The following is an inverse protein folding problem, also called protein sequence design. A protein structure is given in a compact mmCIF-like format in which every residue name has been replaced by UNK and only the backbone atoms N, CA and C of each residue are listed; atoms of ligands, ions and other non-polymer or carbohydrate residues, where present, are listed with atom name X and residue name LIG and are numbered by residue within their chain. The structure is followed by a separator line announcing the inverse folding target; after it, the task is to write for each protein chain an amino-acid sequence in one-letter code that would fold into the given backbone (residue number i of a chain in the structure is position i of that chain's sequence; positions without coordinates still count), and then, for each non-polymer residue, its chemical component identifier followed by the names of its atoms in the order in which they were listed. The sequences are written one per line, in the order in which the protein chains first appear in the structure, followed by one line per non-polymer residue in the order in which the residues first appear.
data_IF_509194821525
#
_entry.id   IF_509194821525
#
_cell.length_a   1.000
_cell.length_b   1.000
_cell.length_c   1.000
_cell.angle_alpha   90.00
_cell.angle_beta   90.00
_cell.angle_gamma   90.00
#
_symmetry.space_group_name_H-M   'P 1'
#
loop_
_entity.id
_entity.type
_entity.pdbx_description
1 polymer ?
#
# COMPACT_ATOMS: atom_id res chain seq x y z
N UNK A 1 -40.20 -1.98 -56.92
CA UNK A 1 -40.00 -1.28 -56.29
C UNK A 1 -40.20 -1.35 -54.64
N UNK A 2 -38.73 -1.07 -54.15
CA UNK A 2 -39.33 -1.77 -52.56
C UNK A 2 -40.19 -1.17 -51.66
N UNK A 3 -40.98 -1.68 -51.25
CA UNK A 3 -42.69 -1.52 -50.37
C UNK A 3 -41.98 -0.12 -49.15
N UNK A 4 -42.44 0.84 -49.20
CA UNK A 4 -42.51 2.17 -48.03
C UNK A 4 -42.08 1.54 -46.70
N UNK A 5 -42.44 0.64 -46.22
CA UNK A 5 -42.48 -0.18 -44.77
C UNK A 5 -41.02 -0.59 -44.49
N UNK A 6 -40.37 -1.04 -45.56
CA UNK A 6 -38.69 -1.59 -45.43
C UNK A 6 -37.85 -0.19 -45.86
N UNK A 7 -38.09 0.83 -45.98
CA UNK A 7 -37.61 2.42 -45.65
C UNK A 7 -37.75 2.99 -44.57
N UNK A 8 -38.94 2.50 -43.98
CA UNK A 8 -39.54 3.34 -42.37
C UNK A 8 -38.64 2.21 -41.39
N UNK A 9 -38.64 1.22 -42.09
CA UNK A 9 -37.80 -0.18 -41.01
C UNK A 9 -36.09 0.39 -40.86
N UNK A 10 -35.65 0.40 -42.39
CA UNK A 10 -34.28 0.65 -41.53
C UNK A 10 -33.94 2.37 -41.68
N UNK A 11 -34.95 3.44 -41.37
CA UNK A 11 -34.36 4.60 -40.86
C UNK A 11 -34.70 4.50 -39.32
N UNK A 12 -35.78 3.23 -38.71
CA UNK A 12 -35.87 3.06 -37.36
C UNK A 12 -34.57 2.17 -36.80
N UNK A 13 -34.31 1.56 -37.70
CA UNK A 13 -32.77 0.51 -36.87
C UNK A 13 -31.51 1.51 -36.65
N UNK A 14 -31.24 2.35 -37.66
CA UNK A 14 -30.21 3.35 -38.01
C UNK A 14 -30.56 4.35 -37.03
N UNK A 15 -31.76 4.72 -36.68
CA UNK A 15 -32.16 6.02 -35.04
C UNK A 15 -31.48 5.09 -34.22
N UNK A 16 -31.90 3.64 -33.73
CA UNK A 16 -31.54 2.85 -32.88
C UNK A 16 -30.09 2.94 -32.54
N UNK A 17 -29.64 2.21 -33.55
CA UNK A 17 -28.26 2.61 -33.79
C UNK A 17 -27.24 3.68 -33.23
N UNK A 18 -27.96 4.81 -33.55
CA UNK A 18 -27.43 6.23 -33.23
C UNK A 18 -27.47 6.61 -31.89
N UNK A 19 -28.54 6.11 -31.41
CA UNK A 19 -28.82 5.78 -30.13
C UNK A 19 -28.21 5.60 -29.02
N UNK A 20 -28.40 3.93 -29.42
CA UNK A 20 -26.72 3.09 -28.33
C UNK A 20 -25.69 3.63 -28.76
N UNK A 21 -25.02 4.42 -29.86
CA UNK A 21 -23.82 4.50 -29.86
C UNK A 21 -23.50 5.86 -28.59
N UNK A 22 -24.56 6.95 -29.07
CA UNK A 22 -24.74 7.90 -27.94
C UNK A 22 -24.53 7.60 -26.41
N UNK A 23 -25.74 6.65 -26.12
CA UNK A 23 -25.74 5.83 -24.75
C UNK A 23 -24.48 5.61 -24.42
N UNK A 24 -23.77 4.58 -25.66
CA UNK A 24 -22.24 4.18 -24.75
C UNK A 24 -21.25 4.93 -24.87
N UNK A 25 -21.13 5.95 -25.87
CA UNK A 25 -20.25 6.55 -25.55
C UNK A 25 -20.64 7.63 -24.48
N UNK A 26 -21.46 8.29 -23.93
CA UNK A 26 -22.14 8.88 -22.34
C UNK A 26 -21.77 7.39 -21.40
N UNK A 27 -21.99 6.61 -21.40
CA UNK A 27 -21.02 5.96 -20.08
C UNK A 27 -19.87 5.56 -20.50
N UNK A 28 -19.16 5.47 -21.50
CA UNK A 28 -17.75 5.78 -21.38
C UNK A 28 -17.13 6.73 -21.14
N UNK A 29 -17.30 8.45 -21.18
CA UNK A 29 -16.97 9.49 -20.77
C UNK A 29 -17.19 9.58 -19.47
N UNK A 30 -18.61 8.79 -18.53
CA UNK A 30 -19.12 8.90 -17.58
C UNK A 30 -18.04 7.91 -16.54
N UNK A 31 -17.77 6.70 -16.87
CA UNK A 31 -16.81 6.36 -16.21
C UNK A 31 -15.57 6.09 -16.21
N UNK A 32 -14.90 6.99 -17.42
CA UNK A 32 -13.65 7.69 -17.56
C UNK A 32 -12.92 8.60 -16.63
N UNK A 33 -14.42 9.49 -16.38
CA UNK A 33 -14.07 10.40 -15.70
C UNK A 33 -14.40 9.57 -14.11
N UNK A 34 -15.64 9.07 -13.59
CA UNK A 34 -15.25 8.51 -12.55
C UNK A 34 -13.80 7.87 -11.75
N UNK A 35 -13.65 7.12 -12.62
CA UNK A 35 -12.18 6.23 -12.40
C UNK A 35 -10.89 7.52 -12.23
N UNK A 36 -11.11 8.51 -13.21
CA UNK A 36 -9.77 8.91 -12.89
C UNK A 36 -9.82 10.62 -12.98
N UNK A 37 -11.21 11.21 -12.14
CA UNK A 37 -11.04 12.16 -12.20
C UNK A 37 -10.04 12.42 -10.45
N UNK A 38 -9.87 13.60 -9.90
CA UNK A 38 -8.53 13.89 -8.42
C UNK A 38 -10.02 13.52 -7.76
N UNK A 39 -8.94 12.84 -6.90
CA UNK A 39 -10.11 12.08 -5.28
C UNK A 39 -10.00 13.72 -4.54
N UNK A 40 -11.36 13.81 -3.69
CA UNK A 40 -11.40 15.00 -2.76
C UNK A 40 -10.62 15.17 -1.48
N UNK A 41 -9.80 14.20 -1.41
CA UNK A 41 -8.37 14.46 -0.34
C UNK A 41 -7.52 15.18 -0.47
N UNK A 42 -7.53 16.70 0.10
CA UNK A 42 -6.45 17.76 -0.28
C UNK A 42 -5.06 17.30 -0.12
N UNK A 43 -5.02 16.30 1.01
CA UNK A 43 -3.09 16.19 1.71
C UNK A 43 -3.16 14.87 1.33
N UNK A 44 -1.77 14.00 1.49
CA UNK A 44 -1.51 12.58 1.54
C UNK A 44 -2.04 12.03 2.56
N UNK A 45 -2.94 10.50 2.56
CA UNK A 45 -3.83 10.03 3.70
C UNK A 45 -3.05 8.64 3.70
N UNK A 46 -2.81 8.06 4.85
CA UNK A 46 -2.27 6.92 5.22
C UNK A 46 -3.62 5.49 5.42
N UNK A 47 -3.81 4.96 4.50
CA UNK A 47 -5.49 4.11 4.44
C UNK A 47 -4.43 2.58 4.74
N UNK A 48 -4.91 1.72 5.75
CA UNK A 48 -4.42 0.45 6.86
C UNK A 48 -5.35 -0.45 6.21
N UNK A 49 -4.84 -1.42 5.82
CA UNK A 49 -5.75 -2.83 5.43
C UNK A 49 -5.37 -3.62 6.22
N UNK A 50 -6.12 -4.25 6.82
CA UNK A 50 -5.78 -5.39 7.74
C UNK A 50 -5.75 -7.16 6.48
N UNK A 51 -5.20 -7.62 7.12
CA UNK A 51 -4.70 -9.22 6.69
C UNK A 51 -6.20 -9.66 6.87
N UNK A 52 -6.77 -9.91 5.65
CA UNK A 52 -8.37 -10.42 5.69
C UNK A 52 -9.26 -9.78 5.42
N UNK A 53 -9.27 -8.67 5.28
CA UNK A 53 -9.80 -7.48 4.67
C UNK A 53 -10.26 -7.77 3.62
N UNK A 54 -11.83 -7.60 3.51
CA UNK A 54 -12.60 -7.70 2.33
C UNK A 54 -12.37 -6.17 1.54
N UNK A 55 -13.40 -6.62 0.24
CA UNK A 55 -13.41 -4.85 -0.64
C UNK A 55 -14.41 -4.62 0.64
N UNK A 56 -15.40 -4.53 1.60
CA UNK A 56 -16.07 -3.82 1.94
C UNK A 56 -15.84 -3.22 3.18
N UNK A 57 -14.57 -3.97 3.38
CA UNK A 57 -13.63 -2.76 4.88
C UNK A 57 -12.97 -2.06 4.15
N UNK A 58 -11.95 -2.47 2.88
CA UNK A 58 -11.58 -1.41 2.47
C UNK A 58 -12.41 -0.36 1.90
N UNK A 59 -13.82 -1.00 1.52
CA UNK A 59 -14.60 0.18 0.66
C UNK A 59 -14.78 1.43 2.06
N UNK A 60 -15.09 1.42 3.24
CA UNK A 60 -14.90 1.85 4.24
C UNK A 60 -13.71 2.59 4.62
N UNK A 61 -12.83 2.09 4.48
CA UNK A 61 -11.50 2.65 4.73
C UNK A 61 -11.01 4.12 4.21
N UNK A 62 -11.07 3.28 2.74
CA UNK A 62 -11.53 4.43 1.96
C UNK A 62 -12.47 5.75 1.76
N UNK A 63 -14.02 5.47 2.55
CA UNK A 63 -14.68 6.39 2.57
C UNK A 63 -14.24 7.09 3.71
N UNK A 64 -14.12 6.63 5.07
CA UNK A 64 -13.62 6.99 6.14
C UNK A 64 -12.47 7.84 6.10
N UNK A 65 -11.49 7.84 5.28
CA UNK A 65 -9.89 8.31 4.55
C UNK A 65 -10.69 9.79 3.69
N UNK A 66 -11.49 9.68 2.92
CA UNK A 66 -12.37 10.88 2.29
C UNK A 66 -11.43 10.74 1.01
N UNK A 67 -11.33 8.94 1.07
CA UNK A 67 -10.46 8.96 -0.37
C UNK A 67 -11.17 8.97 -1.13
N UNK A 68 -12.75 8.48 -1.79
CA UNK A 68 -13.38 8.53 -2.98
C UNK A 68 -14.57 9.65 -2.33
N UNK A 69 -15.08 10.20 -3.28
CA UNK A 69 -16.02 10.70 -3.85
C UNK A 69 -17.82 9.84 -3.44
N UNK A 70 -18.06 8.92 -3.57
CA UNK A 70 -19.26 7.98 -3.08
C UNK A 70 -18.84 6.91 -3.08
N UNK A 71 -19.38 6.17 -2.57
CA UNK A 71 -18.96 4.80 -1.97
C UNK A 71 -19.33 4.18 -3.35
N UNK A 72 -20.28 4.32 -4.30
CA UNK A 72 -20.87 3.56 -5.11
C UNK A 72 -19.50 3.41 -6.17
N UNK A 73 -18.96 4.95 -6.04
CA UNK A 73 -17.58 4.99 -7.49
C UNK A 73 -16.84 3.68 -7.05
N UNK A 74 -16.39 3.67 -6.17
CA UNK A 74 -16.16 1.85 -5.73
C UNK A 74 -16.31 0.67 -6.18
N UNK A 75 -17.44 0.64 -5.71
CA UNK A 75 -18.55 -0.67 -6.04
C UNK A 75 -18.39 -0.88 -7.82
N UNK A 76 -18.45 0.20 -8.13
CA UNK A 76 -18.79 0.37 -9.70
C UNK A 76 -17.27 0.54 -10.61
N UNK A 77 -16.12 0.31 -9.85
CA UNK A 77 -14.94 0.45 -10.15
C UNK A 77 -14.17 -1.34 -10.12
N UNK A 78 -14.68 -1.57 -8.85
CA UNK A 78 -14.60 -3.31 -8.62
C UNK A 78 -15.31 -4.26 -9.71
N UNK A 79 -16.49 -3.61 -9.64
CA UNK A 79 -17.10 -4.51 -10.98
C UNK A 79 -16.66 -4.72 -12.29
N UNK A 80 -16.27 -3.93 -12.21
CA UNK A 80 -15.48 -3.45 -13.97
C UNK A 80 -13.96 -4.40 -13.87
N UNK A 81 -13.36 -3.98 -12.74
CA UNK A 81 -11.98 -4.73 -12.92
C UNK A 81 -12.56 -6.21 -12.35
N UNK A 82 -13.47 -6.31 -12.15
CA UNK A 82 -13.46 -7.94 -11.43
C UNK A 82 -12.77 -8.67 -10.74
N UNK A 83 -11.88 -9.23 -11.32
CA UNK A 83 -11.14 -10.11 -10.12
C UNK A 83 -9.52 -10.13 -10.60
N UNK A 84 -9.25 -9.03 -11.34
CA UNK A 84 -7.91 -8.55 -12.09
C UNK A 84 -7.84 -7.79 -10.72
N UNK A 85 -8.35 -6.77 -9.60
CA UNK A 85 -8.40 -6.20 -8.30
C UNK A 85 -8.42 -6.90 -7.37
N UNK A 86 -7.19 -7.27 -6.68
CA UNK A 86 -7.00 -8.10 -5.60
C UNK A 86 -6.35 -7.21 -4.60
N UNK A 87 -7.33 -6.25 -3.68
CA UNK A 87 -6.45 -5.57 -2.60
C UNK A 87 -5.13 -6.20 -1.63
N UNK A 88 -4.50 -5.97 -1.52
CA UNK A 88 -2.78 -6.40 -0.63
C UNK A 88 -3.08 -5.53 1.08
N UNK A 89 -2.72 -6.67 2.04
CA UNK A 89 -2.82 -6.05 2.61
C UNK A 89 -1.41 -4.75 3.41
N UNK A 90 -1.63 -3.95 4.27
CA UNK A 90 -0.79 -3.08 4.30
C UNK A 90 -1.24 -1.60 4.77
N UNK A 91 -0.29 -0.68 4.96
CA UNK A 91 -0.06 0.69 4.88
C UNK A 91 0.24 1.02 3.64
N UNK A 92 -0.76 2.04 3.15
CA UNK A 92 -0.47 2.55 1.91
C UNK A 92 -0.72 4.52 2.07
N UNK A 93 0.12 4.59 1.36
CA UNK A 93 0.52 6.22 1.16
C UNK A 93 -0.53 7.03 0.18
N UNK A 94 -1.75 7.02 -0.27
CA UNK A 94 -2.30 7.63 -1.14
C UNK A 94 -2.34 9.30 -1.36
N UNK A 95 -1.50 9.51 -2.27
CA UNK A 95 -1.20 10.91 -2.47
C UNK A 95 -2.20 11.54 -2.71
N UNK A 96 -2.06 13.48 -2.18
CA UNK A 96 -3.16 14.26 -2.55
C UNK A 96 -4.36 13.97 -3.86
N UNK A 97 -5.24 14.15 -3.55
CA UNK A 97 -5.90 14.13 -5.08
C UNK A 97 -5.47 12.58 -5.92
N UNK A 98 -5.36 11.84 -5.10
CA UNK A 98 -4.84 10.58 -6.23
C UNK A 98 -6.54 9.88 -6.79
N UNK A 99 -6.64 9.55 -7.94
CA UNK A 99 -7.88 9.17 -8.34
C UNK A 99 -8.18 7.67 -8.03
N UNK A 100 -9.17 7.33 -8.09
CA UNK A 100 -10.06 6.27 -7.62
C UNK A 100 -8.83 4.69 -8.43
N UNK A 101 -8.71 5.20 -9.69
CA UNK A 101 -7.81 4.23 -10.38
C UNK A 101 -6.28 3.73 -9.98
N UNK A 102 -5.85 5.64 -9.57
CA UNK A 102 -4.65 5.53 -8.85
C UNK A 102 -4.66 4.38 -7.76
N UNK A 103 -5.66 4.75 -6.36
CA UNK A 103 -5.83 4.49 -5.49
C UNK A 103 -5.80 2.80 -5.54
N UNK A 104 -6.82 2.02 -6.36
CA UNK A 104 -6.76 0.99 -6.71
C UNK A 104 -5.16 0.48 -7.34
N UNK A 105 -4.58 1.28 -7.80
CA UNK A 105 -3.45 0.51 -8.59
C UNK A 105 -2.66 -0.07 -7.29
N UNK A 106 -2.40 1.04 -6.70
CA UNK A 106 -1.15 1.14 -5.41
C UNK A 106 -1.38 0.33 -4.40
N UNK A 107 -2.60 0.03 -4.30
CA UNK A 107 -3.30 -0.73 -3.31
C UNK A 107 -3.13 -2.74 -3.79
N UNK A 108 -2.96 -2.67 -5.07
CA UNK A 108 -3.02 -3.94 -5.86
C UNK A 108 -1.51 -4.10 -6.08
N UNK A 109 -0.78 -3.10 -6.41
CA UNK A 109 0.79 -3.53 -6.16
C UNK A 109 1.50 -3.45 -5.00
N UNK A 110 0.66 -3.03 -4.33
CA UNK A 110 1.01 -4.05 -2.05
C UNK A 110 2.35 -3.08 -1.70
N UNK A 111 2.94 -2.02 -2.04
CA UNK A 111 3.47 -1.27 -1.74
C UNK A 111 3.26 -0.45 -0.71
N UNK A 112 3.95 -1.34 0.61
CA UNK A 112 3.52 -0.82 2.37
C UNK A 112 4.47 0.35 2.14
N UNK A 113 3.60 1.22 3.30
CA UNK A 113 4.55 2.67 3.41
C UNK A 113 5.96 2.17 4.21
N UNK A 114 6.82 2.53 4.28
CA UNK A 114 7.88 2.38 4.70
C UNK A 114 8.43 3.56 5.80
N UNK A 115 8.00 3.13 7.23
CA UNK A 115 8.49 3.73 8.31
C UNK A 115 10.01 3.87 8.36
N UNK A 116 10.54 4.78 9.37
CA UNK A 116 11.70 4.54 9.77
C UNK A 116 12.33 5.13 11.23
N UNK A 117 12.91 3.92 11.62
CA UNK A 117 13.53 4.30 12.64
C UNK A 117 15.45 4.17 12.60
N UNK A 118 15.11 5.35 13.46
CA UNK A 118 17.35 5.46 13.72
C UNK A 118 17.48 5.24 14.81
N UNK A 119 18.51 4.28 15.28
CA UNK A 119 18.75 4.05 16.59
C UNK A 119 20.11 4.69 16.66
N UNK A 120 20.13 5.68 17.59
CA UNK A 120 21.85 6.46 17.41
C UNK A 120 22.81 5.32 18.39
N UNK A 121 23.92 5.69 18.27
CA UNK A 121 25.00 5.30 18.75
C UNK A 121 25.14 5.78 20.40
N UNK A 122 25.35 4.99 21.56
CA UNK A 122 25.74 4.59 22.86
C UNK A 122 24.20 4.48 23.69
N UNK A 123 23.54 4.02 23.42
CA UNK A 123 21.84 3.36 23.72
C UNK A 123 21.97 1.59 24.08
N UNK A 124 22.18 1.49 25.64
CA UNK A 124 21.85 -0.04 25.70
C UNK A 124 20.91 -0.74 25.11
N UNK A 125 21.19 -1.94 24.72
CA UNK A 125 19.93 -3.20 24.35
C UNK A 125 18.55 -2.46 24.97
N UNK A 126 18.44 -2.79 26.46
CA UNK A 126 17.55 -2.60 26.84
C UNK A 126 16.54 -1.10 26.69
N UNK A 127 16.89 -0.12 26.20
CA UNK A 127 17.16 1.00 25.64
C UNK A 127 16.68 0.97 24.42
N UNK A 128 17.02 0.64 23.43
CA UNK A 128 16.86 0.01 21.90
C UNK A 128 15.53 -0.76 21.96
N UNK A 129 15.16 -1.77 23.01
CA UNK A 129 14.24 -2.67 22.82
C UNK A 129 12.53 -1.93 23.44
N UNK A 130 13.36 -1.13 24.27
CA UNK A 130 12.19 -0.31 24.93
C UNK A 130 11.57 0.83 23.77
N UNK A 131 12.38 1.57 22.93
CA UNK A 131 11.79 2.38 21.48
C UNK A 131 11.16 1.42 21.08
N UNK A 132 11.74 0.06 20.37
CA UNK A 132 11.06 -0.76 19.60
C UNK A 132 9.65 -1.27 20.63
N UNK A 133 9.54 -0.92 21.67
CA UNK A 133 8.21 -1.83 21.97
C UNK A 133 7.33 -0.83 21.89
N UNK A 134 7.59 0.14 22.20
CA UNK A 134 7.01 1.66 21.96
C UNK A 134 6.60 1.91 20.54
N UNK A 135 6.81 1.60 19.71
CA UNK A 135 6.33 2.11 18.38
C UNK A 135 5.00 1.31 17.75
N UNK A 136 4.06 2.22 16.84
CA UNK A 136 2.79 1.73 16.60
C UNK A 136 3.51 1.14 15.82
N UNK A 137 2.13 0.50 15.30
CA UNK A 137 2.25 -0.27 13.70
C UNK A 137 2.79 -1.52 13.58
N UNK A 138 3.51 -1.67 14.69
CA UNK A 138 4.85 -3.29 15.04
C UNK A 138 3.92 -4.17 15.31
N UNK A 139 3.72 -5.37 15.72
CA UNK A 139 3.27 -6.80 15.93
C UNK A 139 4.36 -7.72 16.90
N UNK A 140 3.71 -8.60 17.89
CA UNK A 140 4.05 -9.20 18.50
C UNK A 140 5.08 -8.92 19.79
N UNK A 141 5.53 -9.77 20.84
CA UNK A 141 6.35 -9.20 21.82
C UNK A 141 8.18 -9.34 21.37
N UNK A 142 9.00 -8.70 21.95
CA UNK A 142 10.01 -9.50 21.84
C UNK A 142 10.34 -10.11 23.07
N UNK A 143 10.55 -11.25 22.24
CA UNK A 143 10.77 -12.79 23.71
C UNK A 143 12.07 -12.76 23.89
N UNK A 144 13.00 -12.75 23.51
CA UNK A 144 14.37 -12.55 24.33
C UNK A 144 14.98 -11.34 23.99
N UNK A 145 15.63 -10.81 25.70
CA UNK A 145 16.81 -9.81 25.50
C UNK A 145 17.90 -10.05 24.73
N UNK A 146 18.29 -8.91 23.84
CA UNK A 146 19.46 -9.01 23.20
C UNK A 146 20.68 -8.84 23.89
N UNK A 147 21.88 -9.53 23.25
CA UNK A 147 23.21 -9.15 24.29
C UNK A 147 23.40 -7.64 24.58
N UNK A 148 24.62 -7.42 24.68
CA UNK A 148 24.45 -5.66 25.12
C UNK A 148 25.52 -5.56 23.98
N UNK A 149 25.62 -4.78 22.91
CA UNK A 149 26.58 -4.53 21.74
C UNK A 149 26.00 -5.34 20.73
N UNK A 150 24.94 -6.31 20.43
CA UNK A 150 24.61 -7.00 19.70
C UNK A 150 23.75 -6.35 18.28
N UNK A 151 23.11 -4.96 19.26
CA UNK A 151 22.41 -4.29 18.05
C UNK A 151 22.96 -3.30 17.64
N UNK A 152 23.06 -2.94 16.26
CA UNK A 152 23.65 -2.27 15.58
C UNK A 152 22.99 -1.03 15.56
N UNK A 153 23.37 0.05 15.87
CA UNK A 153 23.03 1.53 15.66
C UNK A 153 22.85 2.02 14.21
N UNK A 154 21.91 2.00 13.68
CA UNK A 154 21.77 2.40 12.12
C UNK A 154 20.34 3.21 11.91
N UNK A 155 20.16 3.48 10.80
CA UNK A 155 18.42 3.84 10.34
C UNK A 155 17.80 2.23 9.70
N UNK A 156 16.94 1.79 10.29
CA UNK A 156 15.97 0.68 9.66
C UNK A 156 14.32 0.99 8.84
N UNK A 157 14.25 0.47 8.22
CA UNK A 157 12.41 0.44 8.06
C UNK A 157 11.75 -0.45 8.06
N UNK A 158 10.79 0.11 8.25
CA UNK A 158 9.62 -1.18 8.32
C UNK A 158 8.55 -0.74 8.23
N UNK A 159 7.55 -2.04 8.10
CA UNK A 159 6.36 -1.61 7.72
C UNK A 159 4.78 -1.71 8.54
N UNK A 160 3.97 -1.90 8.21
CA UNK A 160 2.75 -2.10 9.21
C UNK A 160 2.62 -3.81 9.20
N UNK A 161 2.41 -3.77 10.63
CA UNK A 161 2.18 -5.17 11.15
C UNK A 161 3.71 -6.28 11.23
N UNK A 162 5.02 -4.99 11.07
CA UNK A 162 6.00 -6.22 10.75
C UNK A 162 6.11 -6.54 12.16
N UNK A 163 6.53 -7.73 12.48
CA UNK A 163 7.01 -8.71 13.66
C UNK A 163 8.00 -7.51 14.38
N UNK A 164 7.86 -7.40 16.21
CA UNK A 164 9.11 -7.07 16.32
C UNK A 164 10.52 -7.68 16.32
N UNK A 165 10.46 -8.84 16.98
CA UNK A 165 11.41 -9.48 16.50
C UNK A 165 12.21 -9.93 15.43
N UNK A 166 11.51 -9.82 14.30
CA UNK A 166 12.28 -9.60 12.54
C UNK A 166 12.83 -8.33 12.94
N UNK A 167 12.69 -6.77 13.49
CA UNK A 167 13.53 -5.74 13.25
C UNK A 167 14.51 -6.15 14.77
N UNK A 168 14.78 -6.94 15.82
CA UNK A 168 15.73 -7.49 16.34
C UNK A 168 16.82 -8.11 15.58
N UNK A 169 16.18 -9.16 14.99
CA UNK A 169 16.85 -10.05 14.12
C UNK A 169 18.19 -9.24 13.20
N UNK A 170 17.07 -8.20 12.62
CA UNK A 170 17.55 -7.26 11.60
C UNK A 170 19.09 -6.71 12.27
N UNK A 171 18.43 -6.16 13.14
CA UNK A 171 19.50 -5.25 13.79
C UNK A 171 21.00 -6.54 14.27
N UNK A 172 20.65 -7.30 14.56
CA UNK A 172 21.75 -8.49 15.56
C UNK A 172 22.48 -8.94 13.74
N UNK A 173 22.10 -9.55 13.04
CA UNK A 173 22.13 -9.79 11.75
C UNK A 173 23.55 -8.52 10.79
N UNK A 174 22.68 -7.03 11.39
CA UNK A 174 23.60 -6.47 10.42
C UNK A 174 24.92 -5.85 11.35
N UNK A 175 24.73 -6.59 12.88
CA UNK A 175 25.87 -6.39 13.67
C UNK A 175 26.33 -7.22 13.42
N UNK A 176 26.24 -8.21 13.21
CA UNK A 176 27.61 -9.61 13.28
C UNK A 176 27.75 -9.45 11.77
N UNK A 177 27.36 -8.79 10.41
CA UNK A 177 27.98 -8.54 9.04
C UNK A 177 29.05 -7.13 9.83
N UNK A 178 29.45 -6.35 10.25
CA UNK A 178 29.80 -5.32 10.50
C UNK A 178 30.84 -5.62 10.93
N UNK A 179 31.01 -6.49 11.79
CA UNK A 179 31.97 -7.10 13.08
C UNK A 179 32.76 -7.97 11.93
N UNK A 180 32.42 -8.72 11.67
CA UNK A 180 32.70 -9.60 10.48
C UNK A 180 33.77 -8.86 9.70
N UNK A 181 33.23 -7.60 8.53
CA UNK A 181 33.88 -7.05 7.85
C UNK A 181 35.04 -6.05 8.90
N UNK A 182 34.60 -5.77 9.70
CA UNK A 182 35.93 -4.93 10.67
C UNK A 182 37.06 -5.96 11.13
N UNK A 183 36.68 -7.21 11.42
CA UNK A 183 37.82 -8.34 11.81
C UNK A 183 38.49 -8.98 10.87
N UNK A 184 38.03 -8.89 9.16
CA UNK A 184 39.04 -8.62 8.23
C UNK A 184 39.95 -7.93 8.07
N UNK A 185 39.89 -6.33 8.37
CA UNK A 185 40.78 -5.25 8.41
C UNK A 185 41.47 -4.71 9.51
N UNK A 186 41.37 -5.60 10.40
CA UNK A 186 41.86 -5.48 11.90
C UNK A 186 43.74 -5.48 11.64
N UNK A 187 44.00 -4.41 12.96
CA UNK A 187 45.70 -4.67 12.79
C UNK A 187 45.96 -5.79 13.07
N UNK A 188 47.32 -5.79 12.67
CA UNK A 188 48.18 -7.12 13.10
C UNK A 188 48.41 -7.24 14.43
N UNK A 189 48.21 -7.99 15.07
CA UNK A 189 49.24 -8.68 16.28
C UNK A 189 48.19 -8.24 18.01
N UNK A 190 46.75 -7.94 17.23
CA UNK A 190 45.52 -7.59 18.30
C UNK A 190 45.76 -9.32 19.18
N UNK A 191 45.62 -9.04 20.50
CA UNK A 191 45.41 -10.15 21.24
C UNK A 191 44.16 -10.58 21.26
N UNK A 192 43.54 -10.40 20.64
CA UNK A 192 42.09 -11.19 20.87
C UNK A 192 42.06 -12.29 19.84
N UNK A 193 41.53 -13.39 19.94
CA UNK A 193 41.20 -14.34 18.80
C UNK A 193 39.69 -14.46 18.74
N UNK A 194 39.19 -14.64 17.27
CA UNK A 194 37.78 -14.71 17.33
C UNK A 194 37.46 -15.78 18.25
#
# INVERSE_FOLDING_TARGET
MPAPAFRILSRSAIMIVLLSCIISAGVYVWHDRMLHAPGPHQQDVLVIIEPGDGHQMLRSALDRAGVIHQIYHYDAARLLAGNRFLPKAGEFLLPAKSSLSQTMSIIHQGFSYQRRLTIVEGLRSADIVQIITDLPHLTGAIETMPDEGSLRPETYFYTYATPRDDLIDRMQQTQQIALAEAWIDRAKGLPYKT
#
